data_IF_060342260329
#
_entry.id   IF_060342260329
#
_cell.length_a   1.000
_cell.length_b   1.000
_cell.length_c   1.000
_cell.angle_alpha   90.00
_cell.angle_beta   90.00
_cell.angle_gamma   90.00
#
_symmetry.space_group_name_H-M   'P 1'
#
loop_
_entity.id
_entity.type
_entity.pdbx_description
1 polymer ?
#
# COMPACT_ATOMS: atom_id res chain seq x y z
N UNK A 1 16.53 9.18 -36.42
CA UNK A 1 15.13 8.40 -36.10
C UNK A 1 15.18 7.69 -34.57
N UNK A 2 16.11 6.41 -34.67
CA UNK A 2 16.36 5.71 -33.64
C UNK A 2 16.91 6.27 -32.29
N UNK A 3 17.74 7.20 -32.66
CA UNK A 3 18.28 8.12 -30.92
C UNK A 3 17.09 8.73 -30.76
N UNK A 4 16.38 9.24 -31.36
CA UNK A 4 15.26 9.88 -30.70
C UNK A 4 14.12 8.93 -29.67
N UNK A 5 13.65 8.14 -30.23
CA UNK A 5 12.90 6.70 -29.73
C UNK A 5 13.77 6.20 -28.39
N UNK A 6 14.84 6.18 -28.47
CA UNK A 6 15.70 5.68 -26.95
C UNK A 6 15.72 6.98 -26.43
N UNK A 7 15.54 8.02 -26.62
CA UNK A 7 15.43 9.31 -25.73
C UNK A 7 14.40 9.22 -24.93
N UNK A 8 13.31 9.11 -25.84
CA UNK A 8 11.83 8.88 -24.96
C UNK A 8 11.29 8.21 -24.79
N UNK A 9 11.66 6.56 -24.94
CA UNK A 9 11.24 5.80 -24.25
C UNK A 9 11.93 4.95 -23.20
N UNK A 10 13.23 5.39 -23.32
CA UNK A 10 13.96 4.97 -22.38
C UNK A 10 14.76 5.65 -21.57
N UNK A 11 15.36 6.86 -21.90
CA UNK A 11 16.29 7.95 -21.36
C UNK A 11 15.15 8.74 -20.31
N UNK A 12 14.10 9.50 -20.77
CA UNK A 12 13.30 10.28 -20.35
C UNK A 12 12.89 9.53 -19.07
N UNK A 13 12.12 8.43 -19.12
CA UNK A 13 11.10 7.45 -17.68
C UNK A 13 11.89 7.27 -16.85
N UNK A 14 13.58 6.85 -17.57
CA UNK A 14 15.01 6.79 -16.07
C UNK A 14 15.08 7.54 -15.64
N UNK A 15 15.33 8.83 -16.18
CA UNK A 15 15.82 10.04 -15.22
C UNK A 15 14.72 10.39 -14.53
N UNK A 16 13.23 10.59 -15.03
CA UNK A 16 12.33 10.73 -14.39
C UNK A 16 12.07 9.98 -13.12
N UNK A 17 11.92 9.02 -12.97
CA UNK A 17 12.26 8.01 -12.06
C UNK A 17 13.49 8.09 -11.15
N UNK A 18 14.81 8.38 -11.66
CA UNK A 18 15.60 8.72 -10.76
C UNK A 18 15.48 10.11 -9.65
N UNK A 19 14.94 11.06 -10.84
CA UNK A 19 14.61 12.39 -10.27
C UNK A 19 13.88 11.93 -8.90
N UNK A 20 12.75 11.65 -9.17
CA UNK A 20 11.31 11.08 -8.01
C UNK A 20 11.61 10.27 -6.89
N UNK A 21 12.95 9.67 -7.27
CA UNK A 21 13.44 8.43 -6.16
C UNK A 21 14.34 9.27 -5.35
N UNK A 22 14.82 10.62 -5.70
CA UNK A 22 15.52 11.49 -5.18
C UNK A 22 15.24 12.08 -4.45
N UNK A 23 14.23 13.10 -5.07
CA UNK A 23 13.45 13.97 -4.57
C UNK A 23 12.48 13.68 -3.23
N UNK A 24 11.81 11.71 -3.42
CA UNK A 24 11.25 11.65 -2.66
C UNK A 24 11.76 10.02 -1.99
N UNK A 25 12.24 10.62 -1.18
CA UNK A 25 13.55 9.02 -0.22
C UNK A 25 12.14 8.17 0.03
N UNK A 26 12.04 6.87 -0.53
CA UNK A 26 11.29 5.70 0.44
C UNK A 26 12.19 5.43 1.53
N UNK A 27 12.09 5.45 2.56
CA UNK A 27 12.69 4.90 3.53
C UNK A 27 12.57 3.24 3.19
N UNK A 28 13.85 2.72 3.29
CA UNK A 28 14.44 1.51 3.11
C UNK A 28 13.37 0.36 4.14
N UNK A 29 12.67 -0.75 3.40
CA UNK A 29 11.96 -1.16 4.31
C UNK A 29 12.91 -2.07 5.25
N UNK A 30 14.04 -2.71 4.75
CA UNK A 30 14.73 -3.48 5.77
C UNK A 30 14.81 -2.86 6.49
N UNK A 31 15.87 -1.29 6.91
CA UNK A 31 16.53 -0.63 7.66
C UNK A 31 15.09 -0.35 8.97
N UNK A 32 13.62 -0.01 8.01
CA UNK A 32 12.79 0.28 9.09
C UNK A 32 12.55 -1.51 9.57
N UNK A 33 12.37 -2.21 9.14
CA UNK A 33 12.10 -3.85 9.78
C UNK A 33 13.53 -4.08 11.17
N UNK A 34 14.98 -3.44 10.67
CA UNK A 34 15.60 -3.72 11.54
C UNK A 34 15.40 -2.75 12.77
N UNK A 35 15.47 -1.10 12.46
CA UNK A 35 14.94 -0.59 13.85
C UNK A 35 13.94 -1.05 14.36
N UNK A 36 12.65 -1.38 13.84
CA UNK A 36 11.69 -1.89 14.36
C UNK A 36 11.89 -3.34 15.32
N UNK A 37 12.36 -4.26 14.86
CA UNK A 37 13.05 -5.36 15.76
C UNK A 37 13.24 -4.46 16.93
N UNK A 38 14.89 -4.39 16.71
CA UNK A 38 15.87 -3.86 17.73
C UNK A 38 14.87 -2.82 18.73
N UNK A 39 14.06 -2.15 18.32
CA UNK A 39 12.54 -1.25 19.50
C UNK A 39 11.79 -2.51 20.09
N UNK A 40 11.32 -3.40 19.51
CA UNK A 40 10.63 -4.43 19.65
C UNK A 40 10.87 -5.63 20.49
N UNK A 41 12.75 -5.91 20.93
CA UNK A 41 13.24 -6.60 21.54
C UNK A 41 13.51 -6.02 23.14
N UNK A 42 13.51 -4.68 22.96
CA UNK A 42 13.76 -4.02 24.39
C UNK A 42 12.54 -3.67 25.20
N UNK A 43 11.54 -4.06 24.66
CA UNK A 43 10.14 -3.51 25.07
C UNK A 43 9.83 -4.83 26.81
N UNK A 44 8.99 -4.41 27.81
CA UNK A 44 8.83 -5.55 28.47
C UNK A 44 7.01 -5.30 27.89
N UNK A 45 7.41 -6.66 28.52
CA UNK A 45 5.88 -7.38 27.82
C UNK A 45 4.81 -7.14 29.38
N UNK A 46 5.59 -7.84 30.47
CA UNK A 46 4.55 -7.45 31.54
C UNK A 46 4.59 -5.70 32.06
N UNK A 47 5.13 -4.55 31.72
CA UNK A 47 4.87 -3.63 31.90
C UNK A 47 3.49 -2.95 30.48
N UNK A 48 3.62 -3.47 29.61
CA UNK A 48 2.87 -3.01 28.43
C UNK A 48 1.35 -3.69 28.52
N UNK A 49 1.42 -5.00 29.28
CA UNK A 49 0.40 -5.48 29.77
C UNK A 49 -0.50 -5.20 30.99
N UNK A 50 0.23 -4.38 31.88
CA UNK A 50 -0.07 -3.80 33.25
C UNK A 50 -0.93 -2.74 32.69
N UNK A 51 -0.15 -1.76 32.05
CA UNK A 51 -0.66 -0.49 31.15
C UNK A 51 -2.17 -0.70 30.49
N UNK A 52 -1.86 -1.74 29.83
CA UNK A 52 -2.99 -1.85 28.54
C UNK A 52 -4.08 -2.27 29.67
N UNK A 53 -3.99 -3.20 31.23
CA UNK A 53 -5.13 -3.48 32.04
C UNK A 53 -5.39 -2.33 32.65
N UNK A 54 -4.81 -1.72 33.01
CA UNK A 54 -5.43 0.24 33.69
C UNK A 54 -5.95 0.71 32.58
N UNK A 55 -5.92 1.13 31.58
CA UNK A 55 -6.90 1.09 30.19
C UNK A 55 -8.09 0.54 29.86
N UNK A 56 -7.80 -0.76 30.17
CA UNK A 56 -8.86 -1.82 30.07
C UNK A 56 -9.42 -2.76 31.08
N UNK A 57 -9.47 -2.02 32.21
CA UNK A 57 -10.20 -3.35 33.39
C UNK A 57 -10.71 -4.31 33.24
N UNK A 58 -11.72 -4.52 32.22
CA UNK A 58 -12.58 -5.24 31.54
C UNK A 58 -11.79 -6.59 31.33
N UNK A 59 -10.61 -6.68 30.35
CA UNK A 59 -9.68 -7.30 29.93
C UNK A 59 -8.69 -8.05 30.88
N UNK A 60 -8.64 -7.78 32.24
CA UNK A 60 -7.92 -7.70 33.19
C UNK A 60 -7.38 -9.77 33.34
N UNK A 61 -6.79 -10.52 33.01
CA UNK A 61 -6.51 -11.79 33.19
C UNK A 61 -6.59 -12.74 34.19
N UNK A 62 -6.61 -11.92 35.10
CA UNK A 62 -6.81 -12.37 36.49
C UNK A 62 -8.50 -12.57 37.01
N UNK A 63 -9.23 -11.70 36.28
CA UNK A 63 -10.57 -11.87 36.62
C UNK A 63 -10.98 -13.17 35.95
N UNK A 64 -10.45 -13.55 35.09
CA UNK A 64 -10.88 -14.98 34.18
C UNK A 64 -10.17 -16.09 34.24
N UNK A 65 -9.13 -16.35 35.44
CA UNK A 65 -8.58 -17.32 35.84
C UNK A 65 -9.47 -18.67 35.84
N UNK A 66 -10.77 -18.84 36.05
CA UNK A 66 -11.57 -19.96 36.09
C UNK A 66 -12.35 -19.61 34.80
N UNK A 67 -11.89 -19.30 33.83
CA UNK A 67 -12.53 -19.38 32.44
C UNK A 67 -12.45 -20.32 31.78
N UNK A 68 -13.09 -21.09 30.70
CA UNK A 68 -13.08 -22.99 30.46
C UNK A 68 -11.98 -22.79 29.34
N UNK A 69 -11.39 -22.60 29.00
CA UNK A 69 -10.11 -22.25 28.40
C UNK A 69 -8.64 -22.36 29.22
N UNK A 70 -7.98 -23.22 29.56
CA UNK A 70 -6.87 -23.05 30.01
C UNK A 70 -6.00 -22.65 29.25
N UNK A 71 -6.35 -21.42 28.40
CA UNK A 71 -5.23 -21.23 27.83
C UNK A 71 -3.79 -20.45 27.74
N UNK A 72 -3.23 -20.61 27.37
CA UNK A 72 -1.52 -19.99 27.24
C UNK A 72 -1.76 -18.86 27.89
N UNK A 73 -0.87 -19.18 29.44
CA UNK A 73 -0.52 -18.28 30.26
C UNK A 73 -0.47 -16.50 29.52
N UNK A 74 0.59 -16.65 28.74
CA UNK A 74 1.50 -15.77 27.75
C UNK A 74 0.57 -15.23 26.65
N UNK A 75 -0.63 -15.61 26.32
CA UNK A 75 -1.52 -14.87 25.47
C UNK A 75 -1.80 -13.22 25.30
N UNK A 76 -2.48 -12.97 27.03
CA UNK A 76 -2.23 -11.23 26.88
C UNK A 76 -1.09 -11.13 27.03
N UNK A 77 -0.03 -10.71 27.63
CA UNK A 77 1.07 -10.49 27.18
C UNK A 77 1.89 -10.21 26.02
N UNK A 78 1.34 -11.16 25.14
CA UNK A 78 1.73 -11.24 24.07
C UNK A 78 1.01 -10.46 23.00
N UNK A 79 -0.37 -10.51 23.58
CA UNK A 79 -1.44 -9.27 22.21
C UNK A 79 -1.31 -8.04 22.62
N UNK A 80 -0.84 -7.57 23.62
CA UNK A 80 -0.61 -6.33 24.42
C UNK A 80 0.84 -5.79 23.82
N UNK A 81 2.15 -6.81 23.45
CA UNK A 81 3.29 -6.34 22.77
C UNK A 81 2.55 -6.47 21.51
N UNK A 82 2.42 -7.56 20.90
CA UNK A 82 1.80 -7.20 19.80
C UNK A 82 0.88 -5.76 18.81
N UNK A 83 -0.01 -5.71 20.00
CA UNK A 83 -0.42 -3.98 19.62
C UNK A 83 0.56 -3.24 19.23
N UNK A 84 1.38 -3.09 20.44
CA UNK A 84 2.35 -1.38 20.60
C UNK A 84 2.92 -1.95 19.53
N UNK A 85 3.90 -3.07 19.03
CA UNK A 85 4.19 -3.40 17.48
C UNK A 85 3.83 -2.69 16.33
N UNK A 86 2.99 -3.39 16.04
CA UNK A 86 1.68 -2.77 15.25
C UNK A 86 1.83 -1.71 14.56
N UNK A 87 1.33 -0.29 15.95
CA UNK A 87 1.32 0.76 16.42
C UNK A 87 2.79 1.65 15.60
N UNK A 88 3.69 1.01 15.98
CA UNK A 88 5.40 1.35 15.42
C UNK A 88 4.95 1.32 14.17
N UNK A 89 4.87 0.36 13.71
CA UNK A 89 5.16 0.14 12.17
C UNK A 89 3.69 0.49 10.98
N UNK A 90 2.54 0.75 11.52
CA UNK A 90 1.73 1.45 11.00
C UNK A 90 2.22 3.05 10.15
N UNK A 91 2.92 4.02 11.36
CA UNK A 91 3.40 4.76 11.15
C UNK A 91 4.92 4.63 10.00
N UNK A 92 5.39 3.82 10.16
CA UNK A 92 6.51 3.66 9.02
C UNK A 92 5.90 2.87 7.96
N UNK A 93 4.85 2.30 7.66
CA UNK A 93 4.00 1.97 6.44
C UNK A 93 3.29 3.31 5.94
N UNK A 94 2.89 4.03 6.63
CA UNK A 94 2.06 5.21 6.44
C UNK A 94 2.97 6.37 5.81
N UNK A 95 3.79 6.40 6.33
CA UNK A 95 5.08 7.29 5.25
C UNK A 95 5.63 6.60 4.36
N UNK A 96 5.86 5.34 4.47
CA UNK A 96 6.58 4.78 3.18
C UNK A 96 5.06 4.56 1.65
N UNK A 97 4.11 4.21 2.22
CA UNK A 97 2.63 4.65 0.94
C UNK A 97 2.95 6.14 0.61
N UNK A 98 2.80 7.37 1.52
CA UNK A 98 2.56 8.56 1.46
C UNK A 98 4.08 9.61 0.46
N UNK A 99 5.23 8.94 0.49
CA UNK A 99 6.37 8.87 -0.46
C UNK A 99 6.11 8.11 -1.57
N UNK A 100 5.40 6.75 -1.78
CA UNK A 100 5.36 6.26 -2.69
C UNK A 100 4.60 7.20 -3.82
N UNK A 101 3.22 7.43 -2.95
CA UNK A 101 1.86 8.60 -4.01
C UNK A 101 2.75 9.45 -4.35
N UNK A 102 3.71 10.29 -4.06
CA UNK A 102 4.55 11.47 -3.95
C UNK A 102 5.31 10.72 -5.54
N UNK A 103 5.70 10.05 -5.31
CA UNK A 103 6.48 9.68 -6.32
C UNK A 103 6.15 9.34 -7.63
N UNK A 104 4.86 8.76 -7.47
CA UNK A 104 3.89 8.48 -8.74
C UNK A 104 3.49 9.60 -9.08
N UNK A 105 3.16 10.48 -8.26
CA UNK A 105 1.98 11.85 -8.65
C UNK A 105 3.20 12.68 -9.27
N UNK A 106 4.81 12.74 -9.06
CA UNK A 106 5.33 13.55 -9.87
C UNK A 106 5.80 12.73 -11.33
N UNK A 107 5.81 11.03 -11.22
CA UNK A 107 5.68 11.01 -12.50
C UNK A 107 4.70 10.87 -13.73
N UNK A 108 3.47 11.15 -13.05
CA UNK A 108 2.44 11.54 -13.66
C UNK A 108 2.33 12.90 -14.36
N UNK A 109 2.70 13.56 -13.34
CA UNK A 109 2.79 15.01 -14.02
C UNK A 109 3.56 15.37 -15.00
N UNK A 110 4.29 14.27 -15.08
CA UNK A 110 5.70 14.75 -16.32
C UNK A 110 5.24 13.28 -17.49
N UNK A 111 4.30 12.74 -17.13
CA UNK A 111 4.04 11.64 -18.65
C UNK A 111 4.29 11.95 -19.49
N UNK A 112 3.47 13.38 -19.93
CA UNK A 112 2.89 13.87 -21.11
C UNK A 112 4.68 13.82 -21.91
N UNK A 113 5.51 13.64 -21.40
CA UNK A 113 6.81 14.05 -22.16
C UNK A 113 7.34 12.81 -22.68
N UNK A 114 6.56 11.47 -21.97
CA UNK A 114 7.19 10.31 -22.74
C UNK A 114 5.99 9.26 -23.28
N UNK A 115 5.54 8.49 -24.20
CA UNK A 115 4.90 7.89 -24.86
C UNK A 115 5.39 6.85 -23.53
N UNK A 116 6.25 6.09 -23.74
CA UNK A 116 6.77 4.86 -22.80
C UNK A 116 6.10 5.31 -21.02
N UNK A 117 6.20 6.30 -20.43
CA UNK A 117 5.65 6.96 -19.19
C UNK A 117 3.87 6.16 -19.57
N UNK A 118 3.14 6.90 -20.35
CA UNK A 118 1.87 7.13 -20.91
C UNK A 118 1.28 5.74 -20.84
N UNK A 119 2.38 4.82 -21.74
CA UNK A 119 2.07 3.26 -22.02
C UNK A 119 1.80 2.40 -20.76
N UNK A 120 3.43 2.62 -20.01
CA UNK A 120 3.25 1.91 -18.78
C UNK A 120 2.09 2.36 -17.62
N UNK A 121 1.52 3.27 -17.73
CA UNK A 121 0.64 3.76 -16.79
C UNK A 121 -0.89 3.18 -17.10
N UNK A 122 -0.82 3.04 -18.47
CA UNK A 122 -2.44 2.54 -19.24
C UNK A 122 -1.78 0.90 -18.89
N UNK A 123 -0.80 0.26 -18.59
CA UNK A 123 -0.63 -1.17 -18.90
C UNK A 123 -1.16 -1.35 -16.80
N UNK A 124 -0.30 -0.62 -15.91
CA UNK A 124 -0.52 -0.59 -14.99
C UNK A 124 -1.94 -0.60 -14.65
N UNK A 125 -3.05 0.62 -14.73
CA UNK A 125 -3.88 0.47 -14.77
C UNK A 125 -4.73 -0.52 -15.03
N UNK A 126 -4.54 -1.07 -16.21
CA UNK A 126 -5.54 -2.42 -16.59
C UNK A 126 -5.29 -3.32 -15.85
N UNK A 127 -3.96 -3.63 -15.69
CA UNK A 127 -3.40 -4.88 -14.53
C UNK A 127 -3.98 -4.55 -13.22
N UNK A 128 -4.14 -3.44 -12.80
CA UNK A 128 -4.82 -2.74 -11.07
C UNK A 128 -3.13 -3.10 -10.19
N UNK A 129 -1.79 -3.02 -10.94
CA UNK A 129 -0.66 -3.20 -10.35
C UNK A 129 -0.16 -1.63 -9.98
N UNK A 130 -0.77 -0.41 -10.68
CA UNK A 130 -0.28 0.43 -10.40
C UNK A 130 -0.43 0.77 -8.53
N UNK A 131 0.96 1.72 -8.47
CA UNK A 131 1.06 2.19 -6.53
C UNK A 131 -0.12 2.51 -6.07
N UNK A 132 -1.03 3.11 -6.54
CA UNK A 132 -2.69 3.82 -5.99
C UNK A 132 -3.42 2.58 -5.66
N UNK A 133 -3.37 1.50 -6.77
CA UNK A 133 -4.04 0.36 -6.45
C UNK A 133 -3.32 -0.69 -5.36
N UNK A 134 -2.12 -0.51 -5.15
CA UNK A 134 -1.74 -1.52 -4.12
C UNK A 134 -1.91 -0.56 -2.72
N UNK A 135 -1.23 0.59 -2.53
CA UNK A 135 -1.64 1.85 -1.27
C UNK A 135 -3.18 1.37 -0.95
N UNK A 136 -4.16 1.62 -1.79
CA UNK A 136 -5.49 1.48 -1.47
C UNK A 136 -5.52 -0.09 -0.69
N UNK A 137 -5.19 -1.31 -1.42
CA UNK A 137 -5.36 -2.62 -1.21
C UNK A 137 -4.85 -2.82 0.36
N UNK A 138 -3.69 -2.53 0.46
CA UNK A 138 -2.65 -2.40 2.07
C UNK A 138 -3.91 -2.05 2.67
N UNK A 139 -4.37 -0.52 2.54
CA UNK A 139 -5.55 0.35 3.51
C UNK A 139 -6.50 -0.99 4.02
N UNK A 140 -6.91 -1.19 2.99
CA UNK A 140 -8.36 -2.50 3.30
C UNK A 140 -7.65 -3.58 4.41
N UNK A 141 -6.89 -4.22 3.51
CA UNK A 141 -6.36 -5.39 4.32
C UNK A 141 -5.79 -5.27 5.62
N UNK A 142 -5.25 -4.13 5.81
CA UNK A 142 -5.00 -2.98 7.43
C UNK A 142 -6.59 -3.36 7.82
N UNK A 143 -7.53 -2.44 7.45
CA UNK A 143 -8.70 -1.83 8.24
C UNK A 143 -9.52 -3.45 8.24
N UNK A 144 -9.63 -4.47 7.62
CA UNK A 144 -9.69 -6.39 7.80
C UNK A 144 -9.28 -6.32 9.15
N UNK A 145 -7.81 -6.38 8.69
CA UNK A 145 -6.98 -6.89 10.34
C UNK A 145 -7.45 -6.23 11.49
N UNK A 146 -7.64 -5.11 11.40
CA UNK A 146 -8.20 -4.01 12.92
C UNK A 146 -9.37 -4.83 13.05
N UNK A 147 -10.60 -4.81 12.39
CA UNK A 147 -11.90 -5.24 12.62
C UNK A 147 -11.51 -6.64 13.17
N UNK A 148 -10.95 -7.76 12.40
CA UNK A 148 -10.73 -8.89 12.82
C UNK A 148 -10.07 -9.06 13.84
N UNK A 149 -8.85 -8.29 14.56
CA UNK A 149 -8.40 -8.58 15.87
C UNK A 149 -9.43 -7.74 16.91
N UNK A 150 -10.10 -6.32 16.70
CA UNK A 150 -11.00 -6.33 17.61
C UNK A 150 -12.51 -7.46 17.95
N UNK A 151 -12.88 -7.97 16.69
CA UNK A 151 -13.54 -9.09 17.13
C UNK A 151 -13.06 -10.12 17.64
N UNK A 152 -11.87 -10.71 17.59
CA UNK A 152 -11.44 -11.59 19.13
C UNK A 152 -10.60 -11.22 20.03
N UNK A 153 -10.11 -9.66 20.15
CA UNK A 153 -10.20 -9.14 21.24
C UNK A 153 -10.67 -9.40 22.78
N UNK A 154 -11.36 -9.35 23.04
CA UNK A 154 -12.48 -9.49 24.13
C UNK A 154 -12.31 -11.31 24.50
N UNK A 155 -12.66 -12.33 23.34
CA UNK A 155 -12.44 -13.48 23.28
C UNK A 155 -11.19 -13.98 23.76
N UNK A 156 -9.93 -13.19 23.43
CA UNK A 156 -8.95 -13.84 23.67
C UNK A 156 -8.42 -13.00 25.68
N UNK A 157 -8.63 -12.43 25.94
CA UNK A 157 -8.37 -11.55 27.22
C UNK A 157 -9.71 -12.34 28.11
N UNK A 158 -11.01 -12.70 27.90
CA UNK A 158 -11.56 -13.40 28.27
C UNK A 158 -11.69 -14.88 29.11
N UNK A 159 -10.79 -15.35 27.67
CA UNK A 159 -10.31 -16.56 27.71
C UNK A 159 -11.92 -17.65 26.86
N UNK A 160 -12.56 -16.75 26.55
CA UNK A 160 -13.62 -17.26 26.14
C UNK A 160 -13.55 -18.09 24.69
N UNK A 161 -13.90 -19.93 24.68
CA UNK A 161 -14.07 -19.89 22.81
C UNK A 161 -15.20 -19.47 22.43
N UNK A 162 -14.49 -19.61 20.74
CA UNK A 162 -15.64 -18.84 19.78
C UNK A 162 -17.26 -20.16 19.86
N UNK A 163 -17.83 -19.08 19.54
CA UNK A 163 -19.33 -20.03 19.12
C UNK A 163 -19.45 -20.06 17.74
N UNK A 164 -20.07 -21.18 18.03
CA UNK A 164 -20.53 -21.55 15.55
C UNK A 164 -21.08 -20.32 15.40
N UNK A 165 -21.94 -19.41 16.35
CA UNK A 165 -22.78 -18.42 15.87
C UNK A 165 -21.97 -17.38 15.57
N UNK A 166 -20.70 -17.02 16.33
CA UNK A 166 -19.79 -15.95 16.26
C UNK A 166 -18.62 -16.33 15.62
N UNK A 167 -18.26 -17.40 14.84
CA UNK A 167 -17.54 -17.96 13.85
C UNK A 167 -18.80 -17.53 12.56
N UNK A 168 -19.63 -17.28 12.24
CA UNK A 168 -20.52 -16.93 11.58
C UNK A 168 -20.28 -15.23 11.02
N UNK A 169 -20.17 -14.66 12.36
CA UNK A 169 -19.85 -13.21 12.37
C UNK A 169 -18.69 -12.25 12.48
N UNK A 170 -17.55 -13.28 11.62
CA UNK A 170 -16.21 -12.94 11.85
C UNK A 170 -15.81 -12.15 10.29
N UNK A 171 -14.97 -11.09 10.69
CA UNK A 171 -15.42 -10.10 9.52
C UNK A 171 -14.51 -10.40 8.08
N UNK A 172 -15.18 -10.29 7.26
CA UNK A 172 -14.95 -11.36 5.82
C UNK A 172 -13.84 -10.12 5.10
N UNK A 173 -12.93 -10.32 4.48
CA UNK A 173 -11.94 -9.14 3.41
C UNK A 173 -12.94 -9.20 2.42
N UNK A 174 -13.06 -7.76 1.90
CA UNK A 174 -13.94 -7.38 1.24
C UNK A 174 -13.39 -6.07 0.37
N UNK A 175 -12.42 -6.32 -0.53
CA UNK A 175 -11.96 -5.25 -1.33
C UNK A 175 -12.66 -3.79 -2.13
N UNK A 176 -12.10 -2.83 -1.72
CA UNK A 176 -13.08 -1.86 -2.24
C UNK A 176 -12.77 -2.17 -3.77
N UNK A 177 -14.39 -1.79 -4.44
CA UNK A 177 -13.88 -1.59 -5.87
C UNK A 177 -13.24 -0.73 -6.31
N UNK A 178 -12.11 -0.98 -7.10
CA UNK A 178 -11.51 0.37 -7.58
C UNK A 178 -12.23 1.21 -8.66
N UNK A 179 -12.92 1.95 -8.45
CA UNK A 179 -14.07 2.50 -9.39
C UNK A 179 -13.00 3.72 -9.93
N UNK A 180 -11.88 3.57 -9.63
CA UNK A 180 -11.43 5.53 -10.00
C UNK A 180 -10.80 5.39 -11.03
N UNK A 181 -9.81 4.03 -11.99
CA UNK A 181 -9.14 3.60 -12.82
C UNK A 181 -9.68 3.89 -14.30
N UNK A 182 -10.95 4.02 -14.48
CA UNK A 182 -11.81 3.98 -15.31
C UNK A 182 -11.50 4.99 -16.33
N UNK A 183 -11.46 6.26 -15.31
CA UNK A 183 -11.58 7.60 -15.94
C UNK A 183 -9.93 8.13 -16.12
N UNK A 184 -9.15 7.71 -15.38
CA UNK A 184 -7.70 7.72 -15.70
C UNK A 184 -7.11 6.69 -16.95
N UNK A 185 -7.97 6.00 -16.65
CA UNK A 185 -7.58 4.90 -17.90
C UNK A 185 -8.03 5.72 -19.54
N UNK A 186 -9.07 6.32 -19.63
CA UNK A 186 -9.78 6.65 -20.64
C UNK A 186 -9.07 8.14 -20.82
N UNK A 187 -8.54 8.97 -19.76
CA UNK A 187 -8.00 10.19 -19.97
C UNK A 187 -6.36 9.47 -20.63
N UNK A 188 -5.88 8.44 -20.57
CA UNK A 188 -4.34 8.34 -20.71
C UNK A 188 -4.70 7.79 -22.44
N UNK A 189 -5.67 6.77 -22.42
CA UNK A 189 -5.98 6.52 -23.89
C UNK A 189 -5.97 7.56 -25.10
N UNK A 190 -6.92 8.71 -24.61
CA UNK A 190 -7.36 9.72 -25.12
C UNK A 190 -5.91 10.46 -25.49
N UNK A 191 -4.76 10.80 -24.37
CA UNK A 191 -3.54 11.44 -24.93
C UNK A 191 -2.84 10.60 -25.88
N UNK A 192 -2.97 9.26 -25.57
CA UNK A 192 -1.70 8.19 -26.31
C UNK A 192 -2.87 8.18 -28.25
N UNK A 193 -3.80 8.26 -28.46
CA UNK A 193 -4.12 8.36 -29.65
C UNK A 193 -4.70 9.67 -30.07
N UNK A 194 -4.30 10.88 -29.77
CA UNK A 194 -4.15 12.33 -29.71
C UNK A 194 -2.74 12.07 -30.60
N UNK A 195 -1.66 11.84 -30.08
CA UNK A 195 -0.31 11.33 -29.92
C UNK A 195 -0.16 10.75 -31.18
N UNK A 196 -0.79 9.85 -31.43
CA UNK A 196 -0.74 8.56 -32.47
C UNK A 196 -1.10 9.52 -34.10
N UNK A 197 -2.39 10.26 -33.92
CA UNK A 197 -2.64 11.39 -34.61
C UNK A 197 -1.95 12.31 -35.51
N UNK A 198 -1.02 12.93 -34.10
CA UNK A 198 0.17 13.77 -34.66
C UNK A 198 0.96 13.61 -35.28
N UNK A 199 1.49 12.25 -34.66
CA UNK A 199 2.46 11.70 -35.83
C UNK A 199 2.28 11.49 -36.92
N UNK A 200 0.83 10.75 -37.13
CA UNK A 200 0.67 10.15 -38.50
C UNK A 200 0.36 10.68 -39.40
N UNK A 201 -0.32 12.77 -39.19
CA UNK A 201 -0.21 13.91 -39.73
C UNK A 201 1.37 14.10 -40.38
N UNK A 202 2.26 14.17 -38.82
CA UNK A 202 3.76 14.80 -39.38
C UNK A 202 4.57 14.24 -40.20
N UNK A 203 3.83 12.64 -40.30
CA UNK A 203 4.43 11.33 -41.46
C UNK A 203 3.98 11.96 -42.83
N UNK A 204 2.76 11.99 -42.90
CA UNK A 204 2.26 12.22 -43.70
C UNK A 204 2.63 13.43 -44.50
N UNK A 205 3.06 14.68 -43.69
CA UNK A 205 3.13 15.86 -44.32
C UNK A 205 4.88 16.24 -44.81
N UNK A 206 5.52 14.73 -44.10
CA UNK A 206 7.05 14.67 -44.22
C UNK A 206 7.29 13.87 -46.36
N UNK A 207 6.07 12.94 -46.20
CA UNK A 207 6.52 12.03 -47.49
C UNK A 207 5.64 13.01 -48.43
N UNK A 208 4.79 13.54 -48.30
CA UNK A 208 3.99 14.57 -49.10
C UNK A 208 5.10 15.89 -49.58
N UNK A 209 6.17 16.44 -49.00
CA UNK A 209 7.44 17.43 -49.30
C UNK A 209 8.63 16.42 -50.35
N UNK A 210 8.46 15.03 -50.05
CA UNK A 210 9.50 14.17 -50.82
C UNK A 210 9.10 13.83 -52.23
N UNK A 211 7.54 13.78 -52.45
CA UNK A 211 7.16 13.40 -53.66
C UNK A 211 7.06 14.51 -54.82
N UNK A 212 7.40 15.72 -54.35
CA UNK A 212 7.74 17.08 -55.59
C UNK A 212 9.12 17.54 -56.05
N UNK A 213 9.91 16.64 -55.83
CA UNK A 213 11.42 16.21 -56.18
C UNK A 213 11.25 15.72 -57.21
#
# INVERSE_FOLDING_TARGET
MLSFWILFLFLIPTLLNQIATTKYGIPSRELATVKAREKNSSIDREALLKKYIEQNPHHDPEKYKNASMKTIQWYPDFLAWQMEVEKGQERLEENFHKELIRQQQFIERYSFISPGIIVSQVYNDITETGVTNYVSYARDLRTFSHSYKDFLRDKIFRREPLTLSELKQLPAFIPAEVSHYKSILFKNITIISLLLIILTVAAFMQTGKNSIV
#
